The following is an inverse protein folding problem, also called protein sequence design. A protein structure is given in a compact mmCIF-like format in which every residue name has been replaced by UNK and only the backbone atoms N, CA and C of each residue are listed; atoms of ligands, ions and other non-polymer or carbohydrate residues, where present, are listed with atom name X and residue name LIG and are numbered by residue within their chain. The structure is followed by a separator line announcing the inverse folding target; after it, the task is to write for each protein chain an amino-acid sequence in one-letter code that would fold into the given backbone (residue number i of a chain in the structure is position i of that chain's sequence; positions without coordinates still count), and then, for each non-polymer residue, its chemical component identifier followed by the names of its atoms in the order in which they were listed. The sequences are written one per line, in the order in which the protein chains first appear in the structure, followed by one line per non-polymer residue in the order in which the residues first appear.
data_IF_921661957207
#
_entry.id   IF_921661957207
#
_cell.length_a   1.000
_cell.length_b   1.000
_cell.length_c   1.000
_cell.angle_alpha   90.00
_cell.angle_beta   90.00
_cell.angle_gamma   90.00
#
_symmetry.space_group_name_H-M   'P 1'
#
loop_
_entity.id
_entity.type
_entity.pdbx_description
1 polymer ?
#
# COMPACT_ATOMS: atom_id res chain seq x y z
N UNK A 1 -25.18 -27.10 43.39
CA UNK A 1 -25.71 -25.79 42.92
C UNK A 1 -24.47 -25.21 42.13
N UNK A 2 -23.77 -25.27 41.26
CA UNK A 2 -22.99 -24.54 40.18
C UNK A 2 -23.58 -24.78 38.67
N UNK A 3 -24.78 -23.45 38.48
CA UNK A 3 -24.81 -23.53 37.20
C UNK A 3 -23.73 -22.80 36.54
N UNK A 4 -23.35 -23.99 34.83
CA UNK A 4 -23.86 -23.43 33.90
C UNK A 4 -23.45 -21.77 33.26
N UNK A 5 -22.57 -21.90 32.46
CA UNK A 5 -22.54 -21.30 31.37
C UNK A 5 -21.22 -21.63 30.47
N UNK A 6 -20.77 -21.96 29.26
CA UNK A 6 -20.17 -22.15 28.12
C UNK A 6 -20.66 -20.69 27.32
N UNK A 7 -19.58 -19.66 27.73
CA UNK A 7 -19.53 -18.87 26.30
C UNK A 7 -18.12 -18.78 25.53
N UNK A 8 -17.87 -19.78 25.05
CA UNK A 8 -17.31 -20.16 23.44
C UNK A 8 -17.18 -18.56 23.13
N UNK A 9 -16.54 -17.99 23.41
CA UNK A 9 -16.80 -16.00 22.70
C UNK A 9 -15.95 -16.09 21.56
N UNK A 10 -17.17 -16.38 20.53
CA UNK A 10 -17.54 -16.01 19.32
C UNK A 10 -16.04 -16.01 18.06
N UNK A 11 -15.78 -16.60 17.58
CA UNK A 11 -15.56 -16.05 16.54
C UNK A 11 -15.34 -14.79 15.63
N UNK A 12 -14.34 -13.67 16.15
CA UNK A 12 -13.56 -12.73 15.21
C UNK A 12 -13.24 -13.12 14.21
N UNK A 13 -13.90 -14.14 13.30
CA UNK A 13 -13.53 -14.09 11.84
C UNK A 13 -14.30 -12.82 10.92
N UNK A 14 -13.06 -12.07 11.33
CA UNK A 14 -13.08 -10.97 10.32
C UNK A 14 -12.46 -11.43 8.95
N UNK A 15 -13.26 -11.56 8.65
CA UNK A 15 -13.38 -12.31 7.09
C UNK A 15 -12.33 -12.48 6.21
N UNK A 16 -11.87 -13.44 5.99
CA UNK A 16 -10.91 -14.16 4.92
C UNK A 16 -10.82 -13.38 3.97
N UNK A 17 -9.82 -12.46 3.70
CA UNK A 17 -9.55 -11.89 2.69
C UNK A 17 -8.91 -12.53 1.37
N UNK A 18 -10.29 -12.93 0.61
CA UNK A 18 -10.48 -13.66 -0.60
C UNK A 18 -9.57 -12.66 -1.44
N UNK A 19 -8.19 -11.90 -1.62
CA UNK A 19 -7.62 -11.25 -1.96
C UNK A 19 -7.19 -12.40 -3.69
N UNK A 20 -8.03 -12.20 -4.01
CA UNK A 20 -7.75 -12.92 -5.54
C UNK A 20 -7.10 -11.96 -6.61
N UNK A 21 -5.88 -12.77 -6.38
CA UNK A 21 -4.62 -12.02 -7.07
C UNK A 21 -4.06 -10.76 -6.65
N UNK A 22 -3.76 -10.22 -5.32
CA UNK A 22 -2.93 -9.77 -4.96
C UNK A 22 -2.55 -7.62 -5.49
N UNK A 23 -3.96 -7.71 -4.91
CA UNK A 23 -4.63 -6.33 -5.16
C UNK A 23 -3.43 -5.73 -3.57
N UNK A 24 -2.67 -4.56 -3.81
CA UNK A 24 -1.89 -4.08 -2.53
C UNK A 24 -2.82 -3.30 -1.96
N UNK A 25 -4.47 -3.21 -1.70
CA UNK A 25 -4.74 -2.25 -1.15
C UNK A 25 -5.27 -0.91 -2.05
N UNK A 26 -4.45 -0.76 -3.16
CA UNK A 26 -4.10 0.51 -3.91
C UNK A 26 -3.76 0.38 -5.29
N UNK A 27 -4.40 0.87 -6.23
CA UNK A 27 -3.71 1.50 -7.20
C UNK A 27 -2.73 2.60 -7.93
N UNK A 28 -2.19 2.55 -8.79
CA UNK A 28 -1.45 4.04 -9.21
C UNK A 28 -1.01 3.85 -10.25
N UNK A 29 -1.00 5.08 -11.05
CA UNK A 29 -0.20 5.37 -11.83
C UNK A 29 0.36 5.99 -12.30
N UNK A 30 1.25 5.87 -13.02
CA UNK A 30 2.95 5.60 -13.09
C UNK A 30 3.74 5.59 -14.76
N UNK A 31 4.34 6.71 -14.19
CA UNK A 31 5.03 7.61 -15.34
C UNK A 31 6.68 6.85 -15.49
N UNK A 32 6.93 6.05 -16.41
CA UNK A 32 8.81 5.87 -16.28
C UNK A 32 9.12 6.32 -17.68
N UNK A 33 10.40 6.80 -17.59
CA UNK A 33 11.53 7.18 -18.70
C UNK A 33 12.50 6.35 -18.34
N UNK A 34 13.39 6.48 -19.70
CA UNK A 34 14.65 5.43 -20.16
C UNK A 34 14.52 4.07 -20.55
N UNK A 35 14.98 3.45 -21.18
CA UNK A 35 15.12 2.47 -22.21
C UNK A 35 16.18 1.08 -21.28
N UNK A 36 17.44 1.61 -21.44
CA UNK A 36 18.40 0.85 -21.07
C UNK A 36 18.20 0.65 -19.27
N UNK A 37 18.04 2.03 -18.51
CA UNK A 37 17.94 2.19 -17.00
C UNK A 37 16.87 2.93 -17.02
N UNK A 38 15.84 1.93 -17.21
CA UNK A 38 14.02 2.62 -16.75
C UNK A 38 14.34 3.56 -15.28
N UNK A 39 13.82 4.62 -15.28
CA UNK A 39 13.40 5.43 -14.10
C UNK A 39 12.14 5.58 -13.86
N UNK A 40 11.94 5.68 -12.78
CA UNK A 40 9.92 6.12 -12.12
C UNK A 40 10.29 8.05 -11.85
N UNK A 41 9.24 8.50 -12.93
CA UNK A 41 9.23 10.27 -13.39
C UNK A 41 8.22 10.33 -12.52
N UNK A 42 7.07 9.87 -11.87
CA UNK A 42 5.91 10.29 -11.33
C UNK A 42 5.19 8.97 -11.02
N UNK A 43 4.67 8.36 -10.25
CA UNK A 43 3.55 7.74 -9.14
C UNK A 43 2.71 8.58 -8.20
N UNK A 44 1.27 8.58 -8.63
CA UNK A 44 0.12 8.71 -7.99
C UNK A 44 -0.71 7.81 -7.84
N UNK A 45 -1.14 8.17 -6.51
CA UNK A 45 -2.94 7.14 -6.09
C UNK A 45 -3.75 7.51 -7.14
N UNK A 46 -3.94 6.43 -7.78
CA UNK A 46 -4.98 6.39 -8.52
C UNK A 46 -6.57 5.63 -7.87
N UNK A 47 -6.05 4.54 -7.17
CA UNK A 47 -6.84 3.93 -6.44
C UNK A 47 -7.04 3.42 -5.04
N UNK A 48 -8.17 3.46 -3.59
CA UNK A 48 -7.38 2.75 -2.91
C UNK A 48 -8.79 1.98 -2.25
N UNK A 49 -8.30 0.50 -2.07
CA UNK A 49 -9.34 -0.48 -1.83
C UNK A 49 -10.27 0.14 -0.38
N UNK A 50 -11.21 0.20 0.21
CA UNK A 50 -11.99 0.17 0.97
C UNK A 50 -11.53 -0.91 2.04
N UNK A 51 -11.20 -0.45 3.49
CA UNK A 51 -10.66 -1.29 4.52
C UNK A 51 -9.51 -2.27 4.28
N UNK A 52 -8.33 -1.34 3.12
CA UNK A 52 -7.40 -1.65 3.36
C UNK A 52 -6.49 -1.77 4.02
N UNK A 53 -4.92 -1.80 4.38
CA UNK A 53 -4.25 -1.62 4.99
C UNK A 53 -4.10 0.83 4.55
N UNK A 54 -3.83 0.76 2.76
CA UNK A 54 -3.35 1.57 2.43
C UNK A 54 -4.32 2.63 2.87
N UNK A 55 -5.69 2.48 2.96
CA UNK A 55 -7.13 3.17 3.19
C UNK A 55 -6.27 3.72 4.89
N UNK A 56 -6.10 2.68 5.68
CA UNK A 56 -5.80 3.14 7.17
C UNK A 56 -5.15 3.92 6.94
N UNK A 57 -3.65 3.90 6.94
CA UNK A 57 -2.28 4.46 6.71
C UNK A 57 -2.83 6.12 6.25
N UNK A 58 -4.32 6.16 5.63
CA UNK A 58 -4.34 7.53 5.20
C UNK A 58 -4.68 8.01 3.82
N UNK A 59 -3.73 7.15 2.93
CA UNK A 59 -3.72 7.60 1.08
C UNK A 59 -4.97 7.72 0.62
N UNK A 60 -5.24 8.49 0.03
CA UNK A 60 -6.21 9.25 -0.69
C UNK A 60 -5.93 9.37 -2.37
N UNK A 61 -6.94 9.38 -3.16
CA UNK A 61 -6.55 9.55 -4.84
C UNK A 61 -6.00 10.68 -4.77
N UNK A 62 -4.87 11.28 -5.66
CA UNK A 62 -4.47 12.22 -6.32
C UNK A 62 -3.11 12.30 -5.35
N UNK A 63 -2.88 11.91 -4.52
CA UNK A 63 -1.42 11.47 -3.39
C UNK A 63 -0.26 11.06 -4.08
N UNK A 64 0.57 11.85 -4.59
CA UNK A 64 1.95 11.18 -4.91
C UNK A 64 3.32 10.62 -4.26
N UNK A 65 3.36 9.49 -4.68
CA UNK A 65 4.67 8.84 -3.85
C UNK A 65 5.76 9.69 -4.30
N UNK A 66 6.12 10.28 -3.43
CA UNK A 66 7.74 10.47 -3.62
C UNK A 66 8.88 9.49 -3.18
N UNK A 67 8.91 8.87 -2.42
CA UNK A 67 9.85 7.57 -2.29
C UNK A 67 9.10 6.36 -2.12
N UNK A 68 9.86 5.57 -2.40
CA UNK A 68 9.59 3.86 -1.86
C UNK A 68 10.62 3.13 -1.46
N UNK A 69 10.17 2.45 0.00
CA UNK A 69 11.64 2.18 0.71
C UNK A 69 13.02 3.53 0.32
N UNK A 70 12.66 4.13 1.05
CA UNK A 70 13.73 4.92 0.94
C UNK A 70 14.18 5.45 -0.73
N UNK A 71 13.43 4.78 -1.56
CA UNK A 71 13.74 4.64 -3.19
C UNK A 71 13.40 6.35 -3.80
N UNK A 72 13.97 7.69 -3.91
CA UNK A 72 13.16 8.97 -4.04
C UNK A 72 12.56 9.04 -5.91
N UNK A 73 11.54 9.64 -5.88
CA UNK A 73 10.59 9.33 -6.86
C UNK A 73 11.22 11.04 -7.46
N UNK A 74 11.30 11.66 -8.30
CA UNK A 74 11.95 11.03 -9.86
C UNK A 74 13.33 10.08 -9.54
N UNK A 75 13.78 9.68 -10.16
CA UNK A 75 14.75 8.80 -10.35
C UNK A 75 14.93 7.66 -9.65
N UNK A 76 14.07 7.11 -9.14
CA UNK A 76 14.00 5.75 -8.48
C UNK A 76 13.87 4.25 -9.83
N UNK A 77 14.87 3.93 -10.00
CA UNK A 77 14.95 2.55 -10.89
C UNK A 77 13.49 1.57 -11.07
N UNK A 78 13.02 1.92 -11.69
CA UNK A 78 11.41 1.26 -12.18
C UNK A 78 11.74 -0.43 -11.77
N UNK A 79 13.02 -1.57 -11.58
CA UNK A 79 12.81 -2.50 -11.05
C UNK A 79 12.90 -3.06 -9.94
N UNK A 80 13.64 -1.63 -9.29
CA UNK A 80 13.77 -1.55 -8.01
C UNK A 80 12.33 -0.92 -7.35
N UNK A 81 11.80 -0.47 -7.67
CA UNK A 81 10.22 0.24 -7.15
C UNK A 81 9.66 -1.16 -7.38
N UNK A 82 9.34 -1.49 -8.32
CA UNK A 82 8.14 -2.53 -8.72
C UNK A 82 8.75 -3.49 -7.88
N UNK A 83 9.95 -4.03 -7.71
CA UNK A 83 10.12 -4.98 -6.31
C UNK A 83 9.49 -4.65 -4.83
N UNK A 84 9.78 -3.47 -4.95
CA UNK A 84 9.43 -2.97 -3.46
C UNK A 84 7.69 -3.27 -3.05
N UNK A 85 7.06 -2.80 -4.22
CA UNK A 85 5.74 -3.54 -4.04
C UNK A 85 5.43 -4.38 -4.48
N UNK A 86 5.90 -5.50 -5.02
CA UNK A 86 5.83 -6.81 -5.60
C UNK A 86 6.40 -7.48 -4.22
N UNK A 87 6.61 -6.93 -2.58
CA UNK A 87 6.94 -8.38 -1.95
C UNK A 87 5.73 -8.79 -1.66
N UNK A 88 6.04 -9.55 -0.53
CA UNK A 88 5.16 -10.84 -0.15
C UNK A 88 3.62 -10.43 0.42
N UNK A 89 2.35 -10.53 0.10
CA UNK A 89 1.36 -10.53 1.49
C UNK A 89 1.76 -10.56 2.84
N UNK A 90 1.78 -9.14 3.66
CA UNK A 90 1.42 -8.96 4.72
C UNK A 90 3.02 -8.23 5.02
N UNK A 91 3.81 -8.39 4.18
CA UNK A 91 5.02 -7.69 3.96
C UNK A 91 4.49 -6.03 4.12
N UNK A 92 5.54 -5.27 4.73
CA UNK A 92 5.88 -3.42 4.77
C UNK A 92 6.41 -3.20 3.79
N UNK A 93 5.61 -1.94 3.05
CA UNK A 93 6.40 -1.10 2.36
C UNK A 93 6.11 0.18 3.18
N UNK A 94 7.44 1.07 3.07
CA UNK A 94 7.51 2.68 3.51
C UNK A 94 7.13 3.54 2.25
N UNK A 95 5.68 4.38 1.95
CA UNK A 95 6.01 5.17 1.45
C UNK A 95 5.70 6.44 1.79
N UNK A 96 6.42 7.31 0.94
CA UNK A 96 6.72 8.98 1.71
C UNK A 96 6.09 9.55 0.23
N UNK A 97 4.90 9.94 0.62
CA UNK A 97 3.62 10.47 0.15
C UNK A 97 3.82 12.20 0.04
N UNK A 98 3.02 12.97 -0.98
CA UNK A 98 2.62 14.24 -0.88
C UNK A 98 1.26 14.62 -0.93
N UNK A 99 0.67 14.94 -0.66
CA UNK A 99 -0.65 15.79 -0.55
C UNK A 99 -0.66 16.84 -1.80
N UNK A 100 -1.89 16.96 -2.57
CA UNK A 100 -1.99 17.74 -3.52
C UNK A 100 -1.93 19.28 -3.06
N UNK A 101 -1.74 19.65 -1.93
CA UNK A 101 -1.90 21.29 -1.08
C UNK A 101 -0.51 21.28 -0.80
N UNK A 102 0.76 19.98 -1.21
CA UNK A 102 1.81 20.26 -0.86
C UNK A 102 2.27 19.48 0.16
N UNK A 103 1.89 19.37 1.31
CA UNK A 103 1.96 18.47 2.81
C UNK A 103 2.50 17.13 2.63
N UNK A 104 3.47 16.58 3.14
CA UNK A 104 4.14 15.24 3.06
C UNK A 104 3.61 14.22 4.30
N UNK A 105 3.98 13.40 4.17
CA UNK A 105 3.44 12.53 5.18
C UNK A 105 4.08 11.12 4.65
N UNK A 106 4.04 9.83 5.66
CA UNK A 106 4.64 9.08 5.45
C UNK A 106 3.63 7.82 5.84
N UNK A 107 3.48 6.64 5.53
CA UNK A 107 2.55 5.67 4.98
C UNK A 107 3.61 4.72 5.33
N UNK A 108 2.71 3.43 6.08
CA UNK A 108 3.49 1.73 6.63
C UNK A 108 2.02 1.40 5.96
N UNK A 109 2.58 0.55 4.71
CA UNK A 109 1.56 -0.01 4.25
C UNK A 109 2.09 -1.39 3.91
N UNK A 110 1.11 -2.10 4.65
CA UNK A 110 0.95 -4.20 4.21
C UNK A 110 0.54 -4.30 3.23
N UNK A 111 1.16 -5.02 2.39
CA UNK A 111 0.80 -5.56 0.71
C UNK A 111 -0.60 -6.68 1.26
N UNK A 112 -1.09 -6.77 0.31
CA UNK A 112 -2.03 -7.81 0.51
C UNK A 112 -2.50 -8.48 -1.05
#
# INVERSE_FOLDING_TARGET
MKLLVTILFSLLSSQAFAAEKGEKGFVLDVNVSGFFSPEVTKATIKSVVKGSSAEQEGLKIGDQIIAIDGCQIPGCDAKKAKKSLQKQVGEMVLLNMMKPNGETYEANVALQ
#
